data_IF_213662317802
#
_entry.id   IF_213662317802
#
_cell.length_a   1.000
_cell.length_b   1.000
_cell.length_c   1.000
_cell.angle_alpha   90.00
_cell.angle_beta   90.00
_cell.angle_gamma   90.00
#
_symmetry.space_group_name_H-M   'P 1'
#
loop_
_entity.id
_entity.type
_entity.pdbx_description
1 polymer ?
#
# COMPACT_ATOMS: atom_id res chain seq x y z
N UNK A 1 53.93 10.34 -28.93
CA UNK A 1 53.09 9.13 -28.78
C UNK A 1 52.73 9.01 -27.48
N UNK A 2 53.48 9.09 -26.02
CA UNK A 2 52.79 8.62 -25.06
C UNK A 2 51.41 8.96 -24.51
N UNK A 3 51.65 10.25 -24.44
CA UNK A 3 50.83 11.66 -24.00
C UNK A 3 49.52 10.99 -24.64
N UNK A 4 49.29 11.05 -25.93
CA UNK A 4 47.81 10.83 -26.35
C UNK A 4 47.42 9.94 -26.18
N UNK A 5 48.07 8.85 -25.70
CA UNK A 5 47.33 7.26 -25.06
C UNK A 5 46.98 7.42 -23.50
N UNK A 6 47.87 8.18 -22.54
CA UNK A 6 47.25 8.37 -21.58
C UNK A 6 46.00 9.66 -21.46
N UNK A 7 45.96 10.11 -22.12
CA UNK A 7 44.26 11.04 -22.73
C UNK A 7 43.41 10.40 -22.94
N UNK A 8 43.53 8.75 -24.14
CA UNK A 8 42.86 8.40 -23.99
C UNK A 8 42.08 7.48 -23.20
N UNK A 9 43.04 6.77 -23.00
CA UNK A 9 42.90 5.87 -21.59
C UNK A 9 42.21 6.51 -20.35
N UNK A 10 42.44 7.91 -20.07
CA UNK A 10 41.48 8.50 -18.97
C UNK A 10 40.52 8.94 -19.39
N UNK A 11 39.77 9.62 -21.02
CA UNK A 11 39.26 9.70 -21.18
C UNK A 11 37.70 8.21 -20.90
N UNK A 12 38.42 7.74 -21.61
CA UNK A 12 37.58 5.81 -21.86
C UNK A 12 37.07 5.41 -19.87
N UNK A 13 37.85 6.02 -18.87
CA UNK A 13 37.65 5.54 -17.51
C UNK A 13 36.21 6.92 -17.24
N UNK A 14 36.75 8.01 -17.66
CA UNK A 14 35.73 9.00 -17.17
C UNK A 14 34.51 8.46 -17.73
N UNK A 15 34.31 8.44 -19.53
CA UNK A 15 32.80 7.80 -19.76
C UNK A 15 32.37 6.29 -18.55
N UNK A 16 33.25 5.57 -18.79
CA UNK A 16 32.97 4.25 -18.43
C UNK A 16 32.65 4.77 -16.58
N UNK A 17 32.78 5.57 -15.72
CA UNK A 17 32.29 6.00 -14.83
C UNK A 17 30.97 6.42 -14.62
N UNK A 18 30.69 7.76 -15.89
CA UNK A 18 29.77 8.71 -15.66
C UNK A 18 28.65 7.70 -16.14
N UNK A 19 28.82 6.39 -17.19
CA UNK A 19 27.65 5.23 -17.68
C UNK A 19 26.98 4.96 -16.34
N UNK A 20 28.28 3.88 -15.01
CA UNK A 20 27.99 3.49 -14.24
C UNK A 20 26.93 4.30 -13.35
N UNK A 21 27.31 5.65 -12.59
CA UNK A 21 26.91 6.47 -11.99
C UNK A 21 25.59 6.90 -12.58
N UNK A 22 24.95 7.44 -13.96
CA UNK A 22 23.73 7.17 -14.88
C UNK A 22 23.02 5.86 -14.53
N UNK A 23 23.06 4.41 -14.98
CA UNK A 23 22.82 3.63 -14.56
C UNK A 23 22.50 3.63 -13.44
N UNK A 24 23.04 3.51 -11.92
CA UNK A 24 22.55 3.44 -10.59
C UNK A 24 21.77 4.36 -9.96
N UNK A 25 21.87 5.80 -10.68
CA UNK A 25 21.04 6.72 -10.69
C UNK A 25 19.28 6.13 -11.16
N UNK A 26 19.56 5.73 -12.70
CA UNK A 26 18.17 5.11 -12.72
C UNK A 26 17.92 3.73 -12.02
N UNK A 27 18.18 2.95 -12.09
CA UNK A 27 18.06 1.98 -11.05
C UNK A 27 16.94 2.45 -9.70
N UNK A 28 17.72 3.84 -8.87
CA UNK A 28 17.08 4.39 -7.83
C UNK A 28 16.05 4.97 -7.81
N UNK A 29 15.41 5.39 -9.65
CA UNK A 29 14.44 5.71 -10.00
C UNK A 29 13.14 4.83 -10.21
N UNK A 30 13.30 3.62 -9.38
CA UNK A 30 12.05 3.10 -9.37
C UNK A 30 11.71 3.30 -8.06
N UNK A 31 10.96 4.46 -8.02
CA UNK A 31 10.44 4.87 -7.22
C UNK A 31 9.35 4.05 -6.02
N UNK A 32 8.92 4.30 -4.98
CA UNK A 32 7.51 3.58 -4.58
C UNK A 32 6.32 4.73 -4.83
N UNK A 33 5.77 3.98 -6.09
CA UNK A 33 4.46 4.73 -6.74
C UNK A 33 3.72 4.90 -5.25
N UNK A 34 3.38 6.15 -4.77
CA UNK A 34 2.70 6.28 -3.67
C UNK A 34 1.21 6.81 -4.21
N UNK A 35 0.11 6.20 -4.64
CA UNK A 35 -1.06 6.30 -4.77
C UNK A 35 -1.74 7.02 -3.57
N UNK A 36 -2.11 8.23 -4.33
CA UNK A 36 -3.74 8.94 -3.58
C UNK A 36 -5.08 8.97 -4.67
N UNK A 37 -5.76 8.35 -3.43
CA UNK A 37 -7.05 8.43 -3.98
C UNK A 37 -8.23 9.13 -3.18
N UNK A 38 -9.35 9.51 -3.70
CA UNK A 38 -10.34 9.65 -2.87
C UNK A 38 -11.50 9.04 -2.61
N UNK A 39 -11.33 7.22 -3.21
CA UNK A 39 -12.29 6.32 -4.01
C UNK A 39 -11.06 5.37 -3.12
N UNK A 40 -11.99 4.26 -2.85
CA UNK A 40 -10.98 2.76 -2.11
C UNK A 40 -10.79 2.19 -3.74
N UNK A 41 -8.93 1.67 -3.81
CA UNK A 41 -9.17 0.74 -4.92
C UNK A 41 -9.90 -0.24 -4.64
N UNK A 42 -10.26 -0.97 -5.88
CA UNK A 42 -11.51 -1.72 -6.35
C UNK A 42 -10.83 -3.41 -5.92
N UNK A 43 -9.60 -3.61 -5.77
CA UNK A 43 -9.24 -5.04 -5.28
C UNK A 43 -9.27 -4.90 -4.02
N UNK A 44 -9.24 -3.75 -3.32
CA UNK A 44 -10.14 -4.03 -1.47
C UNK A 44 -11.14 -3.87 -1.21
N UNK A 45 -11.99 -3.23 -1.84
CA UNK A 45 -13.38 -3.05 -1.79
C UNK A 45 -14.30 -4.23 -1.89
N UNK A 46 -15.29 -5.11 -0.69
CA UNK A 46 -15.79 -5.65 0.16
C UNK A 46 -15.69 -5.71 1.34
N UNK A 47 -16.73 -6.49 1.87
CA UNK A 47 -16.56 -7.37 3.63
C UNK A 47 -15.46 -8.30 3.84
N UNK A 48 -15.09 -7.99 5.11
CA UNK A 48 -13.94 -8.67 5.95
C UNK A 48 -14.21 -9.56 6.78
N UNK A 49 -13.65 -10.64 6.82
CA UNK A 49 -13.95 -11.43 8.13
C UNK A 49 -12.62 -12.17 8.41
N UNK A 50 -12.75 -12.57 9.95
CA UNK A 50 -11.73 -13.26 10.56
C UNK A 50 -11.76 -14.58 11.17
N UNK A 51 -11.39 -15.33 11.23
CA UNK A 51 -11.59 -16.87 11.64
C UNK A 51 -11.32 -16.31 13.33
N UNK A 52 -10.22 -15.39 13.78
CA UNK A 52 -9.63 -15.31 15.36
C UNK A 52 -10.85 -15.52 15.91
N UNK A 53 -10.75 -15.98 17.04
CA UNK A 53 -12.38 -16.41 17.67
C UNK A 53 -12.32 -15.10 18.63
N UNK A 54 -11.42 -13.93 18.98
CA UNK A 54 -11.67 -12.74 19.54
C UNK A 54 -12.65 -11.55 18.59
N UNK A 55 -12.76 -12.24 17.35
CA UNK A 55 -13.24 -11.17 16.39
C UNK A 55 -14.13 -12.05 15.47
N UNK A 56 -15.07 -13.33 16.64
CA UNK A 56 -16.12 -14.22 15.59
C UNK A 56 -16.96 -13.15 14.93
N UNK A 57 -17.66 -12.23 15.69
CA UNK A 57 -18.78 -11.33 15.95
C UNK A 57 -18.56 -9.93 14.91
N UNK A 58 -17.04 -9.53 14.68
CA UNK A 58 -16.51 -8.31 13.85
C UNK A 58 -16.73 -8.67 12.44
N UNK A 59 -16.53 -7.43 11.82
CA UNK A 59 -16.13 -7.83 10.15
C UNK A 59 -15.84 -6.15 10.12
N UNK A 60 -15.18 -5.89 8.70
CA UNK A 60 -15.01 -4.55 8.08
C UNK A 60 -15.27 -4.52 6.85
N UNK A 61 -15.92 -3.62 6.54
CA UNK A 61 -16.33 -3.47 5.20
C UNK A 61 -16.00 -2.08 4.16
N UNK A 62 -15.34 -1.94 3.35
CA UNK A 62 -14.83 -1.06 2.85
C UNK A 62 -16.13 -1.00 1.35
N UNK A 63 -16.10 0.22 1.13
CA UNK A 63 -16.75 0.88 -0.11
C UNK A 63 -15.85 1.62 -0.86
N UNK A 64 -16.75 1.96 -1.90
CA UNK A 64 -15.50 3.19 -2.46
C UNK A 64 -15.48 4.24 -2.23
N UNK A 65 -16.44 4.80 -1.38
CA UNK A 65 -16.59 6.00 -0.42
C UNK A 65 -16.42 5.91 1.14
N UNK A 66 -16.78 4.61 1.75
CA UNK A 66 -16.84 4.51 3.44
C UNK A 66 -16.21 3.24 3.49
N UNK A 67 -15.89 3.16 4.72
CA UNK A 67 -15.25 2.25 5.69
C UNK A 67 -16.33 2.02 7.01
N UNK A 68 -16.77 0.75 6.76
CA UNK A 68 -17.87 0.66 8.17
C UNK A 68 -17.03 -0.61 8.84
N UNK A 69 -17.24 -0.27 10.36
CA UNK A 69 -16.71 -1.39 11.18
C UNK A 69 -18.05 -1.80 12.09
N UNK A 70 -18.11 -3.10 12.00
CA UNK A 70 -19.17 -3.90 12.79
C UNK A 70 -18.26 -4.33 14.38
N UNK A 71 -19.55 -3.78 14.94
CA UNK A 71 -18.44 -3.97 16.44
C UNK A 71 -19.79 -5.01 17.13
N UNK A 72 -19.88 -6.23 16.45
CA UNK A 72 -21.17 -7.18 17.13
C UNK A 72 -22.30 -6.65 16.91
N UNK A 73 -23.13 -7.76 17.26
CA UNK A 73 -24.51 -7.85 16.93
C UNK A 73 -24.68 -7.11 15.90
N UNK A 74 -25.99 -6.54 16.10
CA UNK A 74 -26.60 -5.74 15.15
C UNK A 74 -25.94 -4.42 15.01
N UNK A 75 -24.61 -3.69 15.57
CA UNK A 75 -24.53 -2.71 15.87
C UNK A 75 -23.28 -2.01 14.75
N UNK A 76 -22.67 -0.95 14.05
CA UNK A 76 -22.09 -0.97 13.01
C UNK A 76 -21.66 0.46 13.60
N UNK A 77 -20.46 1.11 12.95
CA UNK A 77 -19.86 2.58 12.46
C UNK A 77 -19.41 2.64 11.04
N UNK A 78 -20.00 3.63 10.73
CA UNK A 78 -20.05 4.00 9.11
C UNK A 78 -19.33 4.96 8.73
N UNK A 79 -18.38 5.47 8.44
CA UNK A 79 -17.31 6.97 8.28
C UNK A 79 -17.16 6.94 6.84
N UNK A 80 -17.15 8.29 6.49
CA UNK A 80 -16.83 8.21 4.96
C UNK A 80 -15.17 8.48 4.55
N UNK A 81 -14.86 7.84 3.94
CA UNK A 81 -13.30 8.00 3.07
C UNK A 81 -12.85 9.38 2.74
N UNK A 82 -12.03 9.58 3.30
CA UNK A 82 -11.49 10.98 2.61
C UNK A 82 -10.51 10.89 1.83
N UNK A 83 -9.55 10.28 1.52
CA UNK A 83 -8.69 10.10 0.88
C UNK A 83 -8.08 8.29 1.01
N UNK A 84 -7.41 7.72 0.03
CA UNK A 84 -6.77 6.26 0.59
C UNK A 84 -5.44 6.78 0.15
N UNK A 85 -4.52 6.05 0.49
CA UNK A 85 -2.92 6.07 0.07
C UNK A 85 -2.22 4.60 0.29
N UNK A 86 -2.03 4.44 -1.39
CA UNK A 86 -1.97 3.15 -1.70
C UNK A 86 0.04 3.07 -2.07
N UNK A 87 0.38 2.11 -1.83
CA UNK A 87 1.71 1.86 -2.45
C UNK A 87 1.92 0.28 -2.63
N UNK A 88 2.39 -0.11 -3.75
CA UNK A 88 2.57 -1.68 -4.38
C UNK A 88 3.64 -1.98 -3.83
N UNK A 89 4.16 -2.75 -3.54
CA UNK A 89 5.25 -3.92 -2.94
C UNK A 89 5.54 -4.77 -3.64
N UNK A 90 5.86 -4.94 -4.42
CA UNK A 90 5.83 -6.51 -5.22
C UNK A 90 4.35 -7.03 -5.65
N UNK A 91 4.19 -8.22 -4.62
CA UNK A 91 2.95 -8.92 -4.76
C UNK A 91 2.13 -8.48 -4.04
N UNK A 92 2.30 -7.35 -2.62
CA UNK A 92 1.62 -7.16 -1.59
C UNK A 92 1.83 -5.32 -1.99
N UNK A 93 0.37 -4.95 -1.14
CA UNK A 93 0.24 -3.57 -1.00
C UNK A 93 0.09 -3.01 0.38
N UNK A 94 0.60 -1.90 0.28
CA UNK A 94 0.29 -1.26 1.41
C UNK A 94 -0.67 -0.01 1.73
N UNK A 95 -1.75 0.16 2.01
CA UNK A 95 -2.94 0.75 2.52
C UNK A 95 -3.35 1.45 3.27
N UNK A 96 -3.58 2.90 3.52
CA UNK A 96 -4.10 3.84 4.25
C UNK A 96 -5.11 4.72 4.39
N UNK A 97 -6.35 4.49 4.98
CA UNK A 97 -8.11 4.98 4.58
C UNK A 97 -7.46 6.13 5.92
N UNK A 98 -8.24 7.38 5.23
CA UNK A 98 -8.33 7.91 5.70
C UNK A 98 -9.86 8.66 6.13
N UNK A 99 -10.49 8.47 7.14
CA UNK A 99 -11.94 8.65 7.18
C UNK A 99 -12.06 9.45 8.78
N UNK A 100 -13.61 10.50 8.39
CA UNK A 100 -14.15 10.71 9.36
C UNK A 100 -14.21 12.51 8.69
N UNK A 101 -14.57 12.92 10.00
CA UNK A 101 -15.45 14.80 9.63
C UNK A 101 -14.39 15.40 8.91
N UNK A 102 -14.20 16.43 8.51
CA UNK A 102 -13.61 17.80 8.19
C UNK A 102 -13.67 18.63 9.83
N UNK A 103 -12.44 18.94 10.06
CA UNK A 103 -12.70 19.52 11.56
C UNK A 103 -12.58 19.14 12.92
N UNK A 104 -13.31 18.09 13.41
CA UNK A 104 -12.87 17.17 14.54
C UNK A 104 -12.16 16.16 15.07
N UNK A 105 -11.81 14.64 14.14
CA UNK A 105 -10.89 13.63 14.03
C UNK A 105 -10.99 12.95 12.95
N UNK A 106 -9.53 13.29 12.61
CA UNK A 106 -9.52 12.33 10.84
C UNK A 106 -8.89 11.21 11.67
N UNK A 107 -9.53 10.23 11.44
CA UNK A 107 -8.76 8.71 11.92
C UNK A 107 -7.94 8.07 10.76
N UNK A 108 -7.21 7.64 10.84
CA UNK A 108 -6.28 6.49 9.65
C UNK A 108 -6.94 5.18 10.54
N UNK A 109 -6.74 3.84 9.29
CA UNK A 109 -6.76 2.75 8.92
C UNK A 109 -5.81 2.43 7.72
N UNK A 110 -4.66 1.49 9.04
CA UNK A 110 -3.35 0.80 7.80
C UNK A 110 -3.58 -0.63 7.82
N UNK A 111 -3.31 -1.08 6.61
CA UNK A 111 -3.43 -2.35 6.88
C UNK A 111 -2.53 -3.14 5.07
N UNK A 112 -2.32 -4.32 5.50
CA UNK A 112 -1.38 -4.56 4.27
C UNK A 112 -2.51 -5.92 3.02
N UNK A 113 -2.65 -5.20 1.83
CA UNK A 113 -3.07 -6.27 1.12
C UNK A 113 -2.44 -7.07 0.47
N UNK A 114 -2.96 -8.80 0.23
CA UNK A 114 -2.54 -9.90 -0.63
C UNK A 114 -3.18 -10.30 -1.27
N UNK A 115 -3.24 -10.01 -2.40
CA UNK A 115 -4.35 -10.30 -3.63
C UNK A 115 -4.57 -12.20 -3.71
N UNK A 116 -3.45 -12.84 -3.06
CA UNK A 116 -3.53 -14.47 -3.55
C UNK A 116 -4.52 -14.69 -2.58
N UNK A 117 -4.86 -16.27 -2.91
CA UNK A 117 -6.52 -16.88 -2.51
C UNK A 117 -7.16 -16.10 -2.36
N UNK A 118 -7.40 -15.29 -2.95
CA UNK A 118 -8.93 -14.51 -2.27
C UNK A 118 -8.71 -13.15 -2.08
N UNK A 119 -7.94 -13.04 -1.40
CA UNK A 119 -7.74 -11.79 -0.58
C UNK A 119 -7.47 -12.20 0.39
N UNK A 120 -6.36 -10.97 1.10
CA UNK A 120 -6.25 -11.65 2.68
C UNK A 120 -5.67 -9.96 2.91
N UNK A 121 -6.36 -9.51 3.97
CA UNK A 121 -6.06 -7.85 4.23
C UNK A 121 -5.34 -8.42 6.22
N UNK A 122 -4.40 -7.80 6.14
CA UNK A 122 -3.69 -7.28 7.69
C UNK A 122 -4.03 -6.30 7.91
N UNK A 123 -3.98 -6.16 9.23
CA UNK A 123 -4.42 -4.51 10.17
C UNK A 123 -2.66 -4.44 10.14
N UNK A 124 -2.07 -3.15 10.23
CA UNK A 124 -0.39 -3.13 10.42
C UNK A 124 -0.08 -3.22 12.04
N UNK A 125 -0.82 -3.09 12.64
CA UNK A 125 -0.96 -3.15 14.04
C UNK A 125 -1.52 -4.71 14.84
N UNK A 126 -1.44 -5.47 13.60
CA UNK A 126 -2.22 -6.53 14.37
C UNK A 126 -1.47 -7.67 12.85
N UNK A 127 -0.93 -8.26 12.65
CA UNK A 127 -0.11 -8.81 11.30
C UNK A 127 -0.67 -10.40 11.42
N UNK A 128 -0.70 -10.95 12.46
CA UNK A 128 -0.86 -12.55 12.49
C UNK A 128 -2.39 -12.70 12.38
N UNK A 129 -2.94 -11.76 12.40
CA UNK A 129 -4.61 -11.66 12.10
C UNK A 129 -5.04 -11.49 10.21
N UNK A 130 -5.57 -12.85 9.88
CA UNK A 130 -5.73 -12.59 8.61
C UNK A 130 -7.70 -12.46 8.29
N UNK A 131 -7.88 -11.17 7.95
CA UNK A 131 -8.88 -10.64 7.62
C UNK A 131 -9.39 -11.10 5.68
N UNK A 132 -10.11 -12.19 5.62
CA UNK A 132 -11.01 -12.79 4.16
C UNK A 132 -11.67 -12.14 3.71
N UNK A 133 -11.77 -11.93 2.44
CA UNK A 133 -13.03 -11.43 2.06
C UNK A 133 -15.16 -12.69 2.25
N UNK A 134 -15.53 -12.03 2.66
CA UNK A 134 -16.29 -13.07 2.17
C UNK A 134 -16.84 -12.76 1.51
N UNK A 135 -17.11 -13.99 0.56
CA UNK A 135 -17.48 -14.52 -0.98
C UNK A 135 -19.32 -14.85 -0.43
N UNK A 136 -19.86 -13.78 -1.66
CA UNK A 136 -21.32 -14.09 -1.58
C UNK A 136 -21.53 -14.79 -2.49
#
# INVERSE_FOLDING_TARGET
>A
MRIELTRKTITEMIMSATILILFAVYVMSFGVDLERSKTAPQNVIGTWRTEAPKYADRYFEITENRIIFGTGGASFDSQKIRYVESITQGVTSYHAIYYGNLGENEYRFEFYYDPRDGGVIRFKNQIPIRWQRVVN
#
